data_IF_698339695107
#
_entry.id   IF_698339695107
#
_cell.length_a   1.000
_cell.length_b   1.000
_cell.length_c   1.000
_cell.angle_alpha   90.00
_cell.angle_beta   90.00
_cell.angle_gamma   90.00
#
_symmetry.space_group_name_H-M   'P 1'
#
loop_
_entity.id
_entity.type
_entity.pdbx_description
1 polymer ?
#
# COMPACT_ATOMS: atom_id res chain seq x y z
N UNK A 1 20.43 -7.62 11.10
CA UNK A 1 20.10 -8.27 9.75
C UNK A 1 18.82 -7.34 9.56
N UNK A 2 17.87 -7.83 8.62
CA UNK A 2 16.62 -6.80 8.22
C UNK A 2 15.50 -7.60 9.17
N UNK A 3 15.19 -8.73 9.67
CA UNK A 3 14.22 -8.84 10.86
C UNK A 3 14.85 -7.93 11.82
N UNK A 4 15.99 -7.71 12.67
CA UNK A 4 15.93 -7.22 13.57
C UNK A 4 16.03 -5.62 13.38
N UNK A 5 16.29 -4.68 12.01
CA UNK A 5 15.80 -3.49 11.63
C UNK A 5 14.51 -3.46 11.62
N UNK A 6 13.30 -4.21 11.53
CA UNK A 6 12.04 -4.22 10.65
C UNK A 6 11.37 -4.49 12.36
N UNK A 7 12.46 -5.25 13.69
CA UNK A 7 11.99 -5.10 14.52
C UNK A 7 11.85 -3.53 15.44
N UNK A 8 13.01 -3.02 15.47
CA UNK A 8 13.59 -1.60 15.65
C UNK A 8 12.23 -0.65 14.95
N UNK A 9 12.66 -0.43 14.14
CA UNK A 9 11.49 0.14 13.15
C UNK A 9 10.14 0.28 13.61
N UNK A 10 9.85 -1.01 13.86
CA UNK A 10 7.97 -1.36 14.43
C UNK A 10 7.66 -0.74 15.39
N UNK A 11 8.91 -0.80 16.49
CA UNK A 11 8.82 -0.65 17.80
C UNK A 11 8.98 0.77 17.88
N UNK A 12 9.45 1.48 17.46
CA UNK A 12 9.20 2.91 17.27
C UNK A 12 8.34 3.42 16.87
N UNK A 13 7.70 3.05 15.74
CA UNK A 13 6.31 3.36 15.51
C UNK A 13 4.90 2.86 16.44
N UNK A 14 5.22 1.50 17.09
CA UNK A 14 4.30 1.50 18.02
C UNK A 14 4.33 1.98 19.33
N UNK A 15 5.35 2.81 19.51
CA UNK A 15 5.44 3.64 21.14
C UNK A 15 5.51 5.23 20.66
N UNK A 16 5.46 5.93 19.83
CA UNK A 16 5.71 6.94 18.78
C UNK A 16 3.87 7.72 18.41
N UNK A 17 3.51 6.44 17.73
CA UNK A 17 1.80 6.87 16.94
C UNK A 17 0.89 6.21 18.16
N UNK A 18 0.16 7.09 18.79
CA UNK A 18 -1.50 6.24 19.00
C UNK A 18 -2.53 5.88 18.01
N UNK A 19 -2.42 4.66 18.10
CA UNK A 19 -3.03 3.69 16.97
C UNK A 19 -4.49 3.35 17.43
N UNK A 20 -5.20 3.68 16.33
CA UNK A 20 -6.58 3.60 15.91
C UNK A 20 -6.83 2.64 14.72
N UNK A 21 -7.42 1.65 14.49
CA UNK A 21 -7.82 1.08 13.04
C UNK A 21 -9.31 1.34 12.79
N UNK A 22 -10.01 1.83 11.50
CA UNK A 22 -10.84 2.09 11.44
C UNK A 22 -11.51 0.65 10.29
N UNK A 23 -12.01 -0.03 10.05
CA UNK A 23 -12.32 -1.25 9.68
C UNK A 23 -13.64 -0.61 8.55
N UNK A 24 -13.57 -0.98 7.19
CA UNK A 24 -14.96 -0.72 6.63
C UNK A 24 -14.72 -1.89 5.41
N UNK A 25 -15.76 -1.89 4.79
CA UNK A 25 -16.23 -2.64 3.28
C UNK A 25 -16.32 -2.07 2.16
N UNK A 26 -15.56 -2.46 0.74
CA UNK A 26 -16.00 -1.86 -0.28
C UNK A 26 -16.65 -3.40 -0.91
N UNK A 27 -17.84 -2.88 -1.73
CA UNK A 27 -17.77 -3.88 -3.09
C UNK A 27 -17.30 -3.50 -4.39
N UNK A 28 -16.22 -4.76 -4.47
CA UNK A 28 -15.54 -4.58 -5.37
C UNK A 28 -16.29 -5.49 -6.62
N UNK A 29 -17.38 -6.12 -6.91
CA UNK A 29 -17.76 -6.96 -7.54
C UNK A 29 -17.39 -5.82 -9.27
N UNK A 30 -17.98 -5.31 -9.51
CA UNK A 30 -17.11 -4.30 -10.47
C UNK A 30 -15.76 -3.92 -10.88
N UNK A 31 -15.01 -3.93 -10.06
CA UNK A 31 -13.96 -4.09 -9.69
C UNK A 31 -13.03 -4.93 -10.51
N UNK A 32 -13.44 -6.26 -9.93
CA UNK A 32 -13.31 -7.63 -10.17
C UNK A 32 -13.22 -7.97 -11.76
N UNK A 33 -14.10 -6.97 -12.72
CA UNK A 33 -14.85 -7.44 -13.71
C UNK A 33 -13.83 -6.71 -14.97
N UNK A 34 -13.63 -5.22 -14.13
CA UNK A 34 -12.58 -4.34 -14.92
C UNK A 34 -11.69 -4.92 -14.33
N UNK A 35 -10.84 -5.61 -13.13
CA UNK A 35 -9.62 -6.33 -13.49
C UNK A 35 -9.27 -7.48 -14.61
N UNK A 36 -10.04 -7.98 -14.59
CA UNK A 36 -10.40 -9.43 -15.54
C UNK A 36 -10.15 -8.91 -16.98
N UNK A 37 -10.91 -7.34 -17.12
CA UNK A 37 -10.72 -6.88 -18.77
C UNK A 37 -9.41 -6.06 -18.92
N UNK A 38 -9.00 -5.94 -17.99
CA UNK A 38 -7.67 -4.61 -18.12
C UNK A 38 -6.35 -5.63 -18.16
N UNK A 39 -6.61 -7.23 -17.63
CA UNK A 39 -5.40 -7.94 -17.14
C UNK A 39 -4.26 -8.33 -18.54
N UNK A 40 -5.16 -8.60 -19.83
CA UNK A 40 -4.22 -8.74 -20.48
C UNK A 40 -2.94 -7.58 -20.91
N UNK A 41 -3.70 -6.45 -20.81
CA UNK A 41 -3.05 -5.20 -21.20
C UNK A 41 -1.55 -5.21 -19.98
N UNK A 42 -1.93 -5.33 -18.77
CA UNK A 42 -0.94 -5.85 -18.15
C UNK A 42 0.13 -6.54 -18.03
N UNK A 43 -0.29 -7.68 -18.77
CA UNK A 43 0.38 -8.70 -18.54
C UNK A 43 1.55 -7.91 -20.12
N UNK A 44 1.03 -7.92 -21.26
CA UNK A 44 1.63 -7.27 -22.35
C UNK A 44 2.81 -6.37 -21.82
N UNK A 45 2.43 -5.43 -20.71
CA UNK A 45 3.20 -4.36 -20.14
C UNK A 45 4.19 -4.90 -19.09
N UNK A 46 4.41 -6.53 -19.21
CA UNK A 46 5.20 -7.22 -18.05
C UNK A 46 4.70 -7.02 -16.76
N UNK A 47 3.11 -6.61 -16.20
CA UNK A 47 2.94 -7.02 -14.70
C UNK A 47 1.43 -8.18 -15.28
N UNK A 48 1.26 -7.54 -13.87
CA UNK A 48 -0.46 -8.13 -13.26
C UNK A 48 -0.78 -7.46 -12.86
N UNK A 49 -2.15 -7.55 -13.43
CA UNK A 49 -3.38 -6.61 -12.74
C UNK A 49 -3.58 -7.58 -11.54
N UNK A 50 -3.56 -6.80 -10.53
CA UNK A 50 -4.00 -6.88 -8.92
C UNK A 50 -4.66 -6.33 -8.35
N UNK A 51 -5.40 -6.57 -7.78
CA UNK A 51 -6.35 -5.33 -6.53
C UNK A 51 -5.20 -4.32 -5.91
N UNK A 52 -4.12 -4.62 -5.79
CA UNK A 52 -3.24 -4.09 -4.93
C UNK A 52 -2.60 -2.81 -5.90
N UNK A 53 -2.57 -3.18 -7.43
CA UNK A 53 -2.53 -2.51 -8.35
C UNK A 53 -3.20 -1.43 -8.50
N UNK A 54 -4.38 -1.71 -8.62
CA UNK A 54 -5.48 -0.73 -8.75
C UNK A 54 -6.03 0.22 -7.04
N UNK A 55 -5.49 -0.44 -6.20
CA UNK A 55 -5.80 0.49 -4.91
C UNK A 55 -4.69 1.36 -4.95
N UNK A 56 -3.43 1.16 -5.87
CA UNK A 56 -2.70 2.36 -5.96
C UNK A 56 -3.31 3.25 -6.70
N UNK A 57 -3.73 3.31 -7.47
CA UNK A 57 -4.36 4.41 -7.97
C UNK A 57 -5.45 5.11 -7.56
N UNK A 58 -6.31 4.18 -6.96
CA UNK A 58 -7.82 4.75 -5.74
C UNK A 58 -7.09 5.66 -4.53
N UNK A 59 -6.13 5.12 -3.95
CA UNK A 59 -5.31 5.58 -2.87
C UNK A 59 -4.58 7.13 -2.97
N UNK A 60 -3.94 6.97 -4.56
CA UNK A 60 -3.42 8.26 -5.03
C UNK A 60 -4.33 8.90 -5.10
N UNK A 61 -5.44 8.70 -5.61
CA UNK A 61 -6.77 9.76 -5.89
C UNK A 61 -6.92 10.17 -4.12
N UNK A 62 -7.31 9.33 -3.46
CA UNK A 62 -8.04 10.10 -2.04
C UNK A 62 -7.15 10.67 -1.66
N UNK A 63 -5.90 10.46 -1.53
CA UNK A 63 -4.60 11.11 -0.75
C UNK A 63 -4.56 12.83 -1.37
N UNK A 64 -4.92 12.83 -2.77
CA UNK A 64 -4.96 14.15 -2.76
C UNK A 64 -6.37 15.00 -2.44
N UNK A 65 -7.63 14.44 -2.59
CA UNK A 65 -8.86 14.99 -1.82
C UNK A 65 -8.49 14.84 -1.01
N UNK A 66 -7.92 14.32 0.05
CA UNK A 66 -7.72 14.19 1.71
C UNK A 66 -6.25 14.10 1.75
N UNK A 67 -5.51 15.51 1.71
CA UNK A 67 -3.95 16.27 2.29
C UNK A 67 -3.38 15.01 3.48
N UNK A 68 -4.20 15.16 4.68
CA UNK A 68 -4.11 15.31 5.39
C UNK A 68 -3.56 13.72 6.14
N UNK A 69 -3.78 12.84 5.37
CA UNK A 69 -3.06 11.51 5.13
C UNK A 69 -1.96 11.33 4.20
N UNK A 70 -2.00 12.15 3.23
CA UNK A 70 -0.44 12.78 2.50
C UNK A 70 0.29 13.45 3.47
N UNK A 71 0.78 13.49 4.85
CA UNK A 71 1.36 14.20 5.60
C UNK A 71 2.47 13.59 6.40
N UNK A 72 3.22 14.32 7.23
CA UNK A 72 4.14 13.93 8.50
C UNK A 72 3.70 14.80 9.24
N UNK A 73 4.45 14.10 10.59
CA UNK A 73 4.17 15.46 12.08
C UNK A 73 5.86 15.21 12.32
N UNK A 74 6.13 16.43 12.35
CA UNK A 74 7.81 16.99 12.86
C UNK A 74 7.10 17.11 14.31
N UNK A 75 7.84 16.39 15.36
CA UNK A 75 7.09 16.81 16.85
C UNK A 75 8.10 17.73 17.67
N UNK A 76 9.24 17.46 16.74
CA UNK A 76 9.99 18.35 16.88
C UNK A 76 10.12 20.29 16.93
N UNK A 77 9.56 20.05 15.64
CA UNK A 77 9.18 21.54 15.29
C UNK A 77 7.67 22.37 15.34
N UNK A 78 7.13 21.01 16.17
CA UNK A 78 5.80 21.24 16.21
C UNK A 78 5.00 21.23 15.03
N UNK A 79 5.03 21.11 13.63
CA UNK A 79 4.86 21.11 12.44
C UNK A 79 4.33 19.99 11.46
N UNK A 80 3.37 20.40 10.90
CA UNK A 80 2.46 19.13 10.23
C UNK A 80 3.40 19.38 8.52
N UNK A 81 4.30 18.43 7.85
CA UNK A 81 4.73 18.56 6.75
C UNK A 81 3.10 18.08 5.85
N UNK A 82 2.86 18.99 5.24
CA UNK A 82 1.85 17.90 3.85
C UNK A 82 2.95 18.14 2.68
N UNK A 83 3.10 17.18 2.27
CA UNK A 83 3.77 16.11 0.97
C UNK A 83 3.18 16.43 -0.49
N UNK A 84 3.68 17.10 -1.30
CA UNK A 84 3.12 17.60 -2.43
C UNK A 84 3.29 16.42 -3.55
N UNK A 85 4.12 15.58 -3.06
CA UNK A 85 4.62 14.22 -4.06
C UNK A 85 3.64 12.72 -3.12
N UNK A 86 2.91 12.22 -4.03
CA UNK A 86 2.73 11.20 -3.76
C UNK A 86 3.40 9.56 -4.14
N UNK A 87 3.53 8.64 -3.19
CA UNK A 87 4.94 7.72 -3.28
C UNK A 87 4.43 6.83 -2.07
N UNK A 88 3.39 5.91 -2.67
CA UNK A 88 3.18 4.65 -2.11
C UNK A 88 4.01 3.68 -1.74
N UNK A 89 4.05 3.06 -0.48
CA UNK A 89 4.61 1.68 0.05
C UNK A 89 3.76 0.71 -0.47
N UNK A 90 4.48 -0.67 -0.97
CA UNK A 90 3.72 -1.52 -0.65
C UNK A 90 4.53 -3.31 0.02
N UNK A 91 4.16 -3.28 1.15
CA UNK A 91 4.23 -4.07 1.73
C UNK A 91 4.33 -5.22 0.96
N UNK A 92 5.67 -6.16 0.96
CA UNK A 92 6.21 -7.62 0.56
C UNK A 92 6.89 -7.78 1.64
N UNK A 93 5.99 -9.43 1.69
CA UNK A 93 6.51 -10.78 2.55
C UNK A 93 7.72 -11.17 1.88
N UNK A 94 9.23 -11.55 2.66
CA UNK A 94 10.31 -12.34 1.60
C UNK A 94 10.66 -13.23 2.98
N UNK A 95 11.37 -14.20 2.38
CA UNK A 95 12.35 -15.16 3.50
C UNK A 95 13.37 -14.26 4.58
N UNK A 96 13.75 -13.20 4.14
CA UNK A 96 14.62 -12.11 5.04
C UNK A 96 13.53 -11.55 6.20
N UNK A 97 12.46 -11.46 5.83
CA UNK A 97 11.67 -10.50 6.92
C UNK A 97 10.63 -9.33 5.99
N UNK A 98 10.13 -8.55 6.16
CA UNK A 98 9.11 -7.51 5.59
C UNK A 98 9.43 -6.39 5.25
N UNK A 99 9.37 -6.51 3.91
CA UNK A 99 10.21 -4.77 3.05
C UNK A 99 8.85 -4.42 2.25
N UNK A 100 9.10 -3.29 2.50
CA UNK A 100 8.52 -2.06 1.79
C UNK A 100 8.51 -1.49 0.60
N UNK A 101 9.05 -1.95 -0.73
CA UNK A 101 9.71 -0.95 -1.62
C UNK A 101 8.21 0.63 -1.78
N UNK A 102 8.28 1.63 -2.51
CA UNK A 102 7.95 2.64 -2.59
C UNK A 102 7.43 2.44 -4.44
N UNK A 103 6.81 2.76 -4.70
CA UNK A 103 6.06 3.07 -5.96
C UNK A 103 6.28 4.61 -6.10
N UNK A 104 7.08 5.30 -6.78
CA UNK A 104 7.01 7.13 -6.77
C UNK A 104 6.66 7.68 -7.59
N UNK A 105 5.73 8.72 -7.12
CA UNK A 105 4.45 9.56 -8.55
C UNK A 105 3.98 8.59 -8.79
N UNK A 106 2.98 7.98 -8.04
CA UNK A 106 1.92 6.91 -7.96
C UNK A 106 0.70 7.53 -8.65
N UNK A 107 0.55 8.95 -8.52
CA UNK A 107 -0.85 10.07 -8.95
C UNK A 107 -0.60 10.10 -10.52
N UNK A 108 0.81 10.39 -11.02
CA UNK A 108 1.27 11.14 -12.72
C UNK A 108 1.32 9.56 -13.24
N UNK A 109 0.94 7.74 -12.35
CA UNK A 109 1.13 6.85 -13.62
C UNK A 109 -0.43 6.28 -13.75
N UNK A 110 -0.45 5.87 -14.93
CA UNK A 110 -1.89 4.90 -14.95
C UNK A 110 -1.84 3.12 -14.31
N UNK A 111 -2.80 2.78 -14.40
CA UNK A 111 -3.08 1.36 -13.14
C UNK A 111 -2.51 0.69 -14.36
N UNK A 112 -1.99 0.39 -15.85
CA UNK A 112 -1.30 -0.73 -16.60
C UNK A 112 0.46 -0.59 -16.05
N UNK A 113 0.73 1.12 -15.80
CA UNK A 113 1.99 1.15 -15.51
C UNK A 113 2.29 0.89 -13.72
N UNK A 114 1.36 1.29 -12.76
CA UNK A 114 1.41 0.77 -11.66
C UNK A 114 1.43 -0.87 -11.44
N UNK A 115 0.38 -1.67 -12.31
CA UNK A 115 0.72 -2.65 -11.96
C UNK A 115 2.34 -3.77 -12.80
N UNK A 116 3.14 -3.11 -14.18
CA UNK A 116 4.69 -3.68 -13.93
C UNK A 116 5.24 -3.35 -13.25
N UNK A 117 5.80 -1.74 -12.87
CA UNK A 117 6.04 -1.07 -11.98
C UNK A 117 5.94 -2.56 -10.25
N UNK A 118 5.00 -2.44 -10.21
CA UNK A 118 4.34 -3.26 -8.78
C UNK A 118 5.27 -4.50 -8.43
N UNK A 119 5.07 -5.03 -10.07
CA UNK A 119 5.54 -6.60 -10.17
C UNK A 119 7.01 -6.54 -10.25
N UNK A 120 7.36 -5.56 -10.95
CA UNK A 120 8.99 -6.01 -11.01
C UNK A 120 9.43 -5.48 -9.71
N UNK A 121 9.03 -4.38 -8.72
CA UNK A 121 9.60 -3.65 -7.02
C UNK A 121 9.11 -5.18 -6.66
N UNK A 122 8.00 -6.06 -6.80
CA UNK A 122 7.65 -7.61 -6.02
C UNK A 122 8.40 -8.49 -5.93
N UNK A 123 9.25 -8.50 -7.40
CA UNK A 123 10.21 -9.07 -7.98
C UNK A 123 11.68 -9.07 -7.55
N UNK A 124 11.67 -7.79 -8.12
CA UNK A 124 13.36 -7.19 -7.15
C UNK A 124 13.22 -7.58 -5.26
N UNK A 125 12.25 -7.58 -4.58
CA UNK A 125 11.65 -7.63 -3.17
C UNK A 125 12.44 -8.97 -3.09
N UNK A 126 11.76 -10.28 -3.70
CA UNK A 126 11.89 -11.33 -3.30
C UNK A 126 13.50 -11.84 -4.00
N UNK A 127 13.81 -11.81 -5.04
CA UNK A 127 15.32 -11.62 -5.42
C UNK A 127 16.82 -11.42 -4.86
N UNK A 128 16.08 -10.23 -3.83
CA UNK A 128 17.64 -9.51 -3.03
C UNK A 128 17.72 -8.64 -3.50
N UNK A 129 17.33 -8.23 -4.24
CA UNK A 129 18.27 -6.99 -5.31
C UNK A 129 17.34 -5.41 -5.62
N UNK A 130 16.79 -5.29 -4.46
CA UNK A 130 16.02 -3.91 -3.69
C UNK A 130 17.36 -2.98 -3.37
N UNK A 131 17.53 -1.90 -3.83
CA UNK A 131 18.25 -1.01 -2.96
C UNK A 131 17.62 -0.46 -2.20
N UNK A 132 18.32 0.37 -1.21
CA UNK A 132 17.81 1.38 -0.09
C UNK A 132 16.79 2.53 -0.98
N UNK A 133 17.17 3.13 -1.92
CA UNK A 133 16.62 4.18 -1.86
C UNK A 133 15.16 3.61 -2.84
N UNK A 134 15.25 2.32 -3.16
CA UNK A 134 13.28 2.33 -3.35
C UNK A 134 12.80 1.94 -2.27
N UNK A 135 12.98 1.84 -0.87
CA UNK A 135 12.32 1.67 0.11
C UNK A 135 12.37 2.94 0.64
N UNK A 136 12.38 3.81 0.25
CA UNK A 136 12.39 5.33 0.97
C UNK A 136 11.35 6.52 0.62
N UNK A 137 11.18 7.26 0.93
CA UNK A 137 10.07 8.34 0.58
C UNK A 137 8.82 8.44 0.67
N UNK A 138 7.91 6.88 1.15
CA UNK A 138 7.01 6.91 1.46
C UNK A 138 6.15 7.78 1.70
N UNK A 139 4.84 7.98 1.27
CA UNK A 139 4.02 8.93 1.81
C UNK A 139 2.48 8.36 2.43
N UNK A 140 2.90 7.33 2.01
CA UNK A 140 1.20 6.26 2.56
C UNK A 140 1.88 4.67 1.77
N UNK A 141 1.24 3.38 3.01
CA UNK A 141 1.94 2.35 2.72
C UNK A 141 0.24 1.71 2.72
N UNK A 142 0.28 0.57 1.63
CA UNK A 142 -0.54 -0.45 1.68
C UNK A 142 0.18 -1.74 1.79
N UNK A 143 -0.62 -2.61 2.89
CA UNK A 143 -0.53 -4.01 3.20
C UNK A 143 -1.36 -4.92 2.39
N UNK A 144 -1.35 -5.66 2.05
CA UNK A 144 -1.91 -6.66 1.38
C UNK A 144 -1.83 -7.89 2.04
N UNK A 145 -2.98 -8.74 2.56
CA UNK A 145 -2.79 -10.22 3.16
C UNK A 145 -4.05 -10.83 2.45
N UNK A 146 -4.87 -10.40 1.76
CA UNK A 146 -5.85 -10.85 0.50
C UNK A 146 -5.44 -12.20 -0.01
N UNK A 147 -4.20 -12.75 -0.42
CA UNK A 147 -3.44 -13.52 -0.71
C UNK A 147 -3.22 -14.66 0.02
N UNK A 148 -3.64 -14.43 1.54
CA UNK A 148 -2.88 -15.30 2.59
C UNK A 148 -4.53 -15.63 2.82
N UNK A 149 -5.44 -14.52 3.64
CA UNK A 149 -6.47 -14.87 3.62
C UNK A 149 -6.73 -13.81 5.42
N UNK A 150 -7.76 -14.08 6.29
CA UNK A 150 -8.54 -13.09 7.02
C UNK A 150 -9.56 -12.68 6.33
N UNK A 151 -10.18 -11.54 7.76
CA UNK A 151 -11.46 -10.44 7.45
C UNK A 151 -10.92 -9.38 8.07
N UNK A 152 -9.98 -9.11 8.45
CA UNK A 152 -9.56 -7.62 9.06
C UNK A 152 -8.30 -7.67 10.45
N UNK A 153 -7.26 -7.07 9.61
CA UNK A 153 -6.08 -6.72 10.80
C UNK A 153 -6.06 -5.91 10.95
N UNK A 154 -5.11 -5.56 12.05
CA UNK A 154 -5.00 -3.73 12.85
C UNK A 154 -3.30 -3.08 12.03
N UNK A 155 -3.41 -3.00 11.33
CA UNK A 155 -1.36 -2.48 10.47
C UNK A 155 -0.98 -1.61 11.43
N UNK A 156 0.52 -1.81 11.81
CA UNK A 156 0.95 -0.62 12.46
C UNK A 156 1.72 0.44 11.15
N UNK A 157 1.11 1.93 11.37
CA UNK A 157 1.73 2.82 10.50
C UNK A 157 2.94 2.72 10.47
N UNK A 158 3.51 2.57 9.17
CA UNK A 158 5.12 3.10 8.76
C UNK A 158 5.42 4.50 9.64
N UNK A 159 6.19 4.66 10.49
CA UNK A 159 6.66 6.28 10.43
C UNK A 159 7.45 6.46 9.93
N UNK A 160 7.51 7.89 9.12
CA UNK A 160 6.91 9.14 9.40
C UNK A 160 5.43 9.13 8.71
N UNK A 161 5.14 8.14 8.30
CA UNK A 161 3.33 8.37 7.61
C UNK A 161 2.60 8.61 8.56
N UNK A 162 1.50 8.79 8.23
CA UNK A 162 0.30 9.34 8.71
C UNK A 162 -0.70 7.91 9.05
N UNK A 163 -0.66 7.04 7.82
CA UNK A 163 -1.50 6.26 7.73
C UNK A 163 -1.20 5.16 6.98
N UNK A 164 -1.61 3.79 7.27
CA UNK A 164 -1.75 2.54 6.16
C UNK A 164 -3.23 1.73 5.77
N UNK A 165 -2.76 1.19 4.58
CA UNK A 165 -4.31 0.70 3.95
C UNK A 165 -3.91 -0.90 4.55
N UNK A 166 -4.87 -1.54 5.16
CA UNK A 166 -5.05 -3.24 5.46
C UNK A 166 -5.62 -3.18 4.15
N UNK A 167 -5.62 -4.38 3.41
CA UNK A 167 -6.39 -5.21 2.24
C UNK A 167 -6.56 -6.72 3.05
N UNK A 168 -7.87 -7.16 3.12
CA UNK A 168 -7.72 -8.44 3.66
C UNK A 168 -8.36 -9.53 2.62
N UNK A 169 -8.67 -10.38 2.38
CA UNK A 169 -9.43 -11.16 1.15
C UNK A 169 -10.97 -11.01 0.96
N UNK A 170 -11.07 -10.46 -0.21
CA UNK A 170 -12.36 -10.28 -0.95
C UNK A 170 -13.43 -11.56 -1.00
N UNK A 171 -14.49 -11.41 -0.41
CA UNK A 171 -15.53 -12.45 -0.29
C UNK A 171 -16.74 -12.16 -0.93
N UNK A 172 -17.46 -13.27 -1.21
CA UNK A 172 -18.92 -13.39 -2.02
C UNK A 172 -19.38 -12.96 -0.50
N UNK A 173 -20.40 -11.57 -0.04
CA UNK A 173 -21.27 -11.70 0.95
C UNK A 173 -22.51 -10.88 0.47
N UNK A 174 -23.86 -11.55 0.77
CA UNK A 174 -24.94 -11.14 0.60
C UNK A 174 -25.15 -9.52 1.38
N UNK A 175 -25.33 -8.82 0.31
CA UNK A 175 -25.72 -7.11 0.66
C UNK A 175 -27.16 -7.05 0.47
N UNK A 176 -27.94 -6.42 1.15
CA UNK A 176 -29.35 -5.70 1.25
C UNK A 176 -29.15 -4.80 0.66
N UNK A 177 -29.80 -4.96 -1.02
CA UNK A 177 -30.00 -3.46 -1.69
C UNK A 177 -31.32 -2.89 -2.17
N UNK A 178 -31.46 -1.99 -1.93
CA UNK A 178 -32.66 -1.20 -1.82
C UNK A 178 -34.27 -2.08 -2.00
N UNK A 179 -34.38 -2.96 -0.76
CA UNK A 179 -35.55 -3.72 -0.10
C UNK A 179 -35.83 -5.34 -1.05
#
# INVERSE_FOLDING_TARGET
GVRRKTAEHLREAWVTIPHVTQHDRADITELEQLRAKFAPRAEEAGGKMTVTAIALKVCASALKVFPQFNASIDMEKEEIVYKQYIHIGVAADTDRGLLVPVIRDVDKKNIVELAAELSQLSKKARDKKLKPEEMEGGTFTITNLGGIGGTAFTPIVNHPEVAILGLSRGRMEPEWING
#
